data_IF_344612928397
#
_entry.id   IF_344612928397
#
_cell.length_a   1.000
_cell.length_b   1.000
_cell.length_c   1.000
_cell.angle_alpha   90.00
_cell.angle_beta   90.00
_cell.angle_gamma   90.00
#
_symmetry.space_group_name_H-M   'P 1'
#
loop_
_entity.id
_entity.type
_entity.pdbx_description
1 polymer ?
#
# COMPACT_ATOMS: atom_id res chain seq x y z
N UNK A 1 0.51 -32.69 -21.67
CA UNK A 1 0.22 -33.42 -20.58
C UNK A 1 0.95 -32.60 -19.15
N UNK A 2 0.26 -31.51 -18.71
CA UNK A 2 0.68 -30.57 -17.52
C UNK A 2 -0.09 -31.02 -16.54
N UNK A 3 -0.20 -31.57 -15.43
CA UNK A 3 -1.28 -31.89 -14.19
C UNK A 3 -1.06 -30.95 -13.81
N UNK A 4 -2.04 -29.78 -13.09
CA UNK A 4 -1.90 -29.16 -12.37
C UNK A 4 -2.17 -29.42 -11.06
N UNK A 5 -1.03 -29.70 -10.26
CA UNK A 5 -0.92 -30.18 -9.15
C UNK A 5 -1.62 -29.25 -8.31
N UNK A 6 -3.29 -29.33 -7.82
CA UNK A 6 -3.39 -28.46 -6.57
C UNK A 6 -2.62 -28.63 -4.84
N UNK A 7 -2.22 -27.61 -4.37
CA UNK A 7 -2.32 -27.84 -2.78
C UNK A 7 -2.86 -28.09 -1.99
N UNK A 8 -3.82 -28.23 -2.83
CA UNK A 8 -5.02 -28.14 -1.57
C UNK A 8 -6.08 -28.83 -2.39
N UNK A 9 -6.81 -29.90 -1.99
CA UNK A 9 -8.20 -30.33 -2.20
C UNK A 9 -9.01 -29.77 -1.36
N UNK A 10 -10.35 -29.74 -1.73
CA UNK A 10 -11.44 -28.81 -0.81
C UNK A 10 -13.15 -29.13 -1.23
N UNK A 11 -14.00 -29.74 -0.26
CA UNK A 11 -14.75 -29.78 -0.21
C UNK A 11 -16.07 -29.15 0.08
N UNK A 12 -16.96 -28.29 0.13
CA UNK A 12 -17.74 -26.74 0.81
C UNK A 12 -18.62 -27.87 1.44
N UNK A 13 -19.24 -28.80 0.74
CA UNK A 13 -20.21 -29.80 1.46
C UNK A 13 -20.15 -30.39 2.71
N UNK A 14 -18.45 -30.90 2.57
CA UNK A 14 -18.36 -31.95 3.65
C UNK A 14 -17.35 -31.01 4.93
N UNK A 15 -16.88 -29.75 4.45
CA UNK A 15 -16.42 -29.09 5.06
C UNK A 15 -14.75 -29.78 4.69
N UNK A 16 -14.12 -30.69 4.05
CA UNK A 16 -13.29 -31.40 4.10
C UNK A 16 -11.57 -30.39 3.25
N UNK A 17 -10.70 -30.06 3.66
CA UNK A 17 -9.64 -29.07 3.95
C UNK A 17 -9.65 -27.83 3.79
N UNK A 18 -10.92 -27.33 3.85
CA UNK A 18 -11.04 -25.92 4.65
C UNK A 18 -10.02 -25.35 5.72
N UNK A 19 -10.59 -26.13 7.06
CA UNK A 19 -9.46 -25.87 8.18
C UNK A 19 -7.90 -25.72 7.71
N UNK A 20 -7.36 -26.65 6.75
CA UNK A 20 -6.24 -26.67 5.75
C UNK A 20 -5.93 -25.06 4.91
N UNK A 21 -6.74 -25.19 4.17
CA UNK A 21 -6.63 -23.94 3.63
C UNK A 21 -6.90 -22.48 4.29
N UNK A 22 -7.32 -22.47 5.29
CA UNK A 22 -7.95 -21.50 6.48
C UNK A 22 -6.28 -21.07 7.49
N UNK A 23 -6.01 -22.08 7.85
CA UNK A 23 -4.53 -22.22 8.40
C UNK A 23 -3.38 -21.71 7.37
N UNK A 24 -3.29 -22.21 6.13
CA UNK A 24 -2.47 -21.72 5.12
C UNK A 24 -2.13 -20.29 5.18
N UNK A 25 -3.73 -19.85 4.89
CA UNK A 25 -4.32 -18.44 4.90
C UNK A 25 -3.42 -18.02 5.65
N UNK A 26 -4.10 -18.06 7.16
CA UNK A 26 -3.65 -17.39 8.38
C UNK A 26 -1.77 -17.04 8.14
N UNK A 27 -1.15 -18.10 7.77
CA UNK A 27 0.08 -18.47 8.23
C UNK A 27 1.15 -17.36 6.99
N UNK A 28 0.22 -17.49 5.85
CA UNK A 28 0.71 -16.66 4.91
C UNK A 28 0.85 -15.14 5.39
N UNK A 29 -0.53 -14.60 5.93
CA UNK A 29 -1.11 -13.32 6.08
C UNK A 29 0.17 -13.16 7.50
N UNK A 30 0.20 -13.96 8.08
CA UNK A 30 0.68 -13.59 9.07
C UNK A 30 2.66 -13.22 9.11
N UNK A 31 3.00 -13.73 8.01
CA UNK A 31 4.20 -13.73 7.63
C UNK A 31 4.12 -12.04 6.75
N UNK A 32 3.20 -12.15 6.01
CA UNK A 32 2.89 -10.78 5.22
C UNK A 32 2.76 -9.97 5.81
N UNK A 33 2.37 -9.82 7.03
CA UNK A 33 1.95 -8.70 8.09
C UNK A 33 3.11 -8.71 9.03
N UNK A 34 3.75 -7.30 8.87
CA UNK A 34 5.11 -7.20 9.80
C UNK A 34 4.75 -6.93 10.86
N UNK A 35 5.84 -6.64 12.18
CA UNK A 35 5.51 -6.61 13.69
C UNK A 35 4.03 -5.76 13.71
N UNK A 36 3.52 -7.04 14.60
CA UNK A 36 1.94 -5.89 15.33
C UNK A 36 2.03 -4.87 16.22
N UNK A 37 2.02 -3.89 15.89
CA UNK A 37 2.13 -2.48 16.53
C UNK A 37 1.93 -1.32 15.37
N UNK A 38 2.34 -0.74 13.87
CA UNK A 38 2.00 0.04 13.71
C UNK A 38 0.19 0.31 13.16
N UNK A 39 -0.44 0.78 13.72
CA UNK A 39 -1.92 1.19 12.91
C UNK A 39 -1.48 1.01 11.26
N UNK A 40 -2.48 0.32 10.54
CA UNK A 40 -2.02 -0.15 9.26
C UNK A 40 -2.92 0.64 8.26
N UNK A 41 -3.58 1.99 8.35
CA UNK A 41 -4.40 3.02 7.59
C UNK A 41 -2.82 3.63 7.42
N UNK A 42 -1.95 4.09 7.97
CA UNK A 42 -0.85 5.22 7.92
C UNK A 42 0.49 4.44 7.14
N UNK A 43 0.24 2.99 7.09
CA UNK A 43 1.65 2.45 6.55
C UNK A 43 1.75 2.28 4.98
N UNK A 44 0.26 2.06 4.52
CA UNK A 44 -0.32 2.16 3.04
C UNK A 44 0.46 3.43 2.14
N UNK A 45 -1.00 4.41 3.22
CA UNK A 45 -0.69 5.69 2.61
C UNK A 45 1.23 6.71 2.55
N UNK A 46 1.58 6.17 3.74
CA UNK A 46 2.99 6.61 3.37
C UNK A 46 4.01 5.39 2.59
N UNK A 47 3.84 4.39 2.54
CA UNK A 47 4.34 3.25 1.17
C UNK A 47 4.02 4.43 0.11
N UNK A 48 2.54 4.48 -0.06
CA UNK A 48 2.36 5.29 -1.08
C UNK A 48 3.09 6.93 -2.00
N UNK A 49 3.42 7.57 -0.23
CA UNK A 49 3.84 8.61 -0.62
C UNK A 49 5.51 9.04 -1.10
N UNK A 50 5.88 7.74 -0.06
CA UNK A 50 7.07 7.33 -0.46
C UNK A 50 7.70 7.12 -1.88
N UNK A 51 6.85 5.80 -2.67
CA UNK A 51 6.86 5.86 -4.05
C UNK A 51 6.49 6.39 -4.63
N UNK A 52 5.57 7.76 -4.48
CA UNK A 52 5.25 8.82 -5.57
C UNK A 52 6.68 9.62 -5.42
N UNK A 53 7.17 10.11 -3.72
CA UNK A 53 8.23 11.12 -4.44
C UNK A 53 10.12 10.63 -4.89
N UNK A 54 10.03 9.02 -4.47
CA UNK A 54 10.89 7.97 -5.25
C UNK A 54 10.72 8.31 -6.86
N UNK A 55 9.46 8.27 -7.57
CA UNK A 55 9.20 8.42 -8.94
C UNK A 55 9.98 9.79 -9.11
N UNK A 56 9.64 11.07 -8.64
CA UNK A 56 9.83 12.22 -8.80
C UNK A 56 11.17 12.53 -8.53
N UNK A 57 11.72 11.77 -7.85
CA UNK A 57 13.43 11.95 -7.63
C UNK A 57 14.08 11.28 -8.84
N UNK A 58 13.36 9.95 -9.64
CA UNK A 58 14.53 9.60 -10.17
C UNK A 58 14.22 10.15 -11.69
N UNK A 59 13.14 11.21 -11.85
CA UNK A 59 12.40 12.09 -13.04
C UNK A 59 13.92 13.85 -12.70
N UNK A 60 13.78 13.67 -11.46
CA UNK A 60 14.28 14.76 -11.41
C UNK A 60 16.34 14.73 -11.66
N UNK A 61 16.62 13.11 -11.61
CA UNK A 61 18.10 12.79 -11.74
C UNK A 61 17.93 12.74 -13.38
N UNK A 62 16.86 12.46 -13.98
CA UNK A 62 17.48 12.56 -15.28
C UNK A 62 18.09 13.98 -15.82
N UNK A 63 19.19 13.55 -16.55
CA UNK A 63 20.30 14.72 -16.74
C UNK A 63 19.35 15.36 -18.00
N UNK A 64 18.98 14.54 -18.80
CA UNK A 64 18.66 15.07 -20.07
C UNK A 64 17.29 15.81 -19.93
N UNK A 65 16.43 16.22 -18.92
CA UNK A 65 15.67 17.18 -18.75
C UNK A 65 15.90 18.32 -18.23
N UNK A 66 15.53 19.05 -18.61
CA UNK A 66 15.48 20.57 -18.27
C UNK A 66 15.51 21.02 -17.03
N UNK A 67 16.32 21.72 -17.17
CA UNK A 67 16.77 22.45 -15.37
C UNK A 67 15.18 22.77 -14.52
N UNK A 68 14.25 23.74 -15.47
CA UNK A 68 13.33 23.77 -14.57
C UNK A 68 12.41 22.59 -14.20
N UNK A 69 12.55 21.63 -15.10
CA UNK A 69 11.48 20.83 -15.19
C UNK A 69 11.88 19.73 -13.46
N UNK A 70 13.33 20.29 -13.62
CA UNK A 70 13.76 18.96 -12.75
C UNK A 70 14.23 19.74 -11.66
N UNK A 71 13.64 20.73 -11.10
CA UNK A 71 13.45 21.69 -9.82
C UNK A 71 11.80 21.49 -9.11
N UNK A 72 11.14 21.19 -10.84
CA UNK A 72 9.90 21.15 -10.33
C UNK A 72 9.63 19.77 -9.85
N UNK A 73 10.24 18.68 -10.50
CA UNK A 73 10.29 17.35 -10.01
C UNK A 73 10.33 17.12 -8.18
N UNK A 74 11.98 18.37 -8.17
CA UNK A 74 12.15 18.01 -6.60
C UNK A 74 11.32 18.37 -5.70
N UNK A 75 10.81 19.74 -6.14
CA UNK A 75 9.22 20.67 -5.25
C UNK A 75 8.56 19.20 -5.02
N UNK A 76 7.69 18.71 -5.98
CA UNK A 76 6.99 17.71 -5.83
C UNK A 76 7.47 16.12 -5.25
N UNK A 77 8.77 15.91 -5.09
CA UNK A 77 9.29 15.00 -4.19
C UNK A 77 9.13 15.70 -2.72
N UNK A 78 9.36 16.88 -2.25
CA UNK A 78 9.85 17.21 -1.34
C UNK A 78 8.33 17.38 -0.80
N UNK A 79 7.38 17.81 -1.58
CA UNK A 79 6.04 17.93 -0.77
C UNK A 79 5.83 16.68 -0.29
N UNK A 80 5.46 15.44 -1.22
CA UNK A 80 5.41 13.87 -0.76
C UNK A 80 6.17 13.22 0.55
N UNK A 81 7.02 14.05 0.49
CA UNK A 81 8.00 13.58 1.92
C UNK A 81 7.31 14.21 3.10
N UNK A 82 7.02 16.03 2.76
CA UNK A 82 6.30 16.37 3.61
C UNK A 82 5.11 16.47 4.67
N UNK A 83 4.37 14.97 3.36
CA UNK A 83 2.72 15.08 3.76
C UNK A 83 2.98 13.61 4.61
N UNK A 84 4.30 13.07 4.96
CA UNK A 84 4.78 11.97 6.16
C UNK A 84 5.10 12.67 7.08
N UNK A 85 6.03 13.91 7.03
CA UNK A 85 6.27 14.43 8.58
C UNK A 85 5.02 15.56 9.36
N UNK A 86 4.00 15.44 8.43
CA UNK A 86 3.13 15.96 9.52
C UNK A 86 2.76 17.43 8.48
N UNK A 87 3.54 17.93 7.42
CA UNK A 87 2.52 18.45 6.47
C UNK A 87 0.93 18.42 6.12
N UNK A 88 -0.48 18.43 6.96
CA UNK A 88 -1.43 18.20 6.14
C UNK A 88 -2.26 19.07 5.62
N UNK A 89 -2.63 18.85 4.55
CA UNK A 89 -2.99 19.44 3.25
C UNK A 89 -4.81 19.18 3.92
N UNK A 90 -5.42 20.01 3.35
CA UNK A 90 -6.94 19.99 3.79
C UNK A 90 -7.51 18.43 3.33
N UNK A 91 -7.29 17.90 2.15
CA UNK A 91 -8.13 17.23 1.91
C UNK A 91 -7.52 15.70 2.64
N UNK A 92 -5.94 15.75 2.88
CA UNK A 92 -6.01 14.82 4.07
C UNK A 92 -6.81 14.92 5.59
N UNK A 93 -7.00 15.98 5.63
CA UNK A 93 -8.06 16.45 6.72
C UNK A 93 -9.35 15.72 6.44
N UNK A 94 -10.00 15.68 4.78
CA UNK A 94 -11.36 15.76 4.58
C UNK A 94 -11.35 13.94 4.34
N UNK A 95 -9.87 13.39 3.77
CA UNK A 95 -10.26 11.85 3.74
C UNK A 95 -10.79 11.32 5.34
N UNK A 96 -9.75 11.73 6.50
CA UNK A 96 -9.08 11.22 7.83
C UNK A 96 -11.59 11.04 8.11
N UNK A 97 -12.10 12.81 8.27
CA UNK A 97 -13.33 12.42 8.41
C UNK A 97 -13.82 11.93 7.91
N UNK A 98 -14.37 11.86 5.96
CA UNK A 98 -15.00 10.74 5.45
C UNK A 98 -14.99 9.24 5.59
N UNK A 99 -13.27 8.89 5.92
CA UNK A 99 -13.14 6.96 5.67
C UNK A 99 -13.71 6.60 6.75
N UNK A 100 -14.09 7.55 7.39
CA UNK A 100 -15.17 7.03 9.12
C UNK A 100 -16.30 6.70 9.23
N UNK A 101 -17.14 7.27 8.07
CA UNK A 101 -18.59 7.42 7.54
C UNK A 101 -18.64 6.00 6.85
N UNK A 102 -19.42 4.47 7.21
CA UNK A 102 -19.46 3.74 6.36
C UNK A 102 -20.97 4.72 5.18
N UNK A 103 -20.51 4.34 4.16
CA UNK A 103 -21.37 4.60 2.63
C UNK A 103 -23.19 4.10 3.24
N UNK A 104 -24.27 4.84 3.73
CA UNK A 104 -24.96 4.83 3.84
C UNK A 104 -25.26 4.28 5.87
N UNK A 105 -24.80 5.44 6.46
CA UNK A 105 -26.00 5.72 7.58
C UNK A 105 -26.88 7.22 7.43
#
# INVERSE_FOLDING_TARGET
NGVRRYEFGISVIDGTGVDGLLAEIGRRASQAAGAAGDVLPSRLRHVELLNAANRHLHRAADERTAQELRAEELRLAADRLGRIVGAVDVEDLLDVIFSQFCIGK
#
